data_IF_496605221151
#
_entry.id   IF_496605221151
#
_cell.length_a   1.000
_cell.length_b   1.000
_cell.length_c   1.000
_cell.angle_alpha   90.00
_cell.angle_beta   90.00
_cell.angle_gamma   90.00
#
_symmetry.space_group_name_H-M   'P 1'
#
loop_
_entity.id
_entity.type
_entity.pdbx_description
1 polymer ?
#
# COMPACT_ATOMS: atom_id res chain seq x y z
N UNK A 1 6.45 -11.21 -18.60
CA UNK A 1 7.48 -11.80 -17.72
C UNK A 1 8.92 -10.59 -17.62
N UNK A 2 8.84 -9.50 -18.42
CA UNK A 2 9.42 -8.38 -17.95
C UNK A 2 9.45 -6.86 -17.73
N UNK A 3 7.82 -6.82 -17.64
CA UNK A 3 7.13 -5.48 -17.52
C UNK A 3 7.14 -5.17 -16.10
N UNK A 4 6.45 -5.70 -15.35
CA UNK A 4 6.01 -5.84 -13.90
C UNK A 4 7.54 -5.30 -12.90
N UNK A 5 8.63 -5.06 -13.31
CA UNK A 5 9.56 -4.94 -12.01
C UNK A 5 10.42 -3.96 -12.73
N UNK A 6 10.13 -2.82 -13.84
CA UNK A 6 10.56 -1.69 -14.26
C UNK A 6 10.34 -0.73 -13.14
N UNK A 7 9.11 -0.83 -12.85
CA UNK A 7 8.48 -0.16 -11.67
C UNK A 7 9.32 -0.32 -10.27
N UNK A 8 8.82 -1.54 -10.19
CA UNK A 8 9.70 -2.01 -8.53
C UNK A 8 10.87 -1.53 -8.34
N UNK A 9 11.51 -1.18 -9.48
CA UNK A 9 13.23 -0.52 -9.10
C UNK A 9 12.93 0.80 -8.42
N UNK A 10 11.56 1.70 -7.99
CA UNK A 10 11.41 2.64 -7.20
C UNK A 10 11.34 1.70 -5.87
N UNK A 11 10.38 1.12 -5.92
CA UNK A 11 9.33 0.55 -4.75
C UNK A 11 10.60 -0.31 -4.18
N UNK A 12 11.37 -0.71 -4.63
CA UNK A 12 12.61 -1.92 -4.13
C UNK A 12 13.57 -1.40 -3.10
N UNK A 13 13.30 0.27 -3.16
CA UNK A 13 14.09 1.32 -2.32
C UNK A 13 13.56 0.90 -0.76
N UNK A 14 11.49 1.17 -0.97
CA UNK A 14 11.16 1.13 0.06
C UNK A 14 11.18 -0.33 0.65
N UNK A 15 10.84 -0.99 0.47
CA UNK A 15 10.97 -2.67 1.03
C UNK A 15 12.11 -2.92 1.24
N UNK A 16 13.17 -2.27 0.75
CA UNK A 16 14.34 -2.54 2.00
C UNK A 16 15.11 -1.76 2.81
N UNK A 17 14.08 -0.89 2.43
CA UNK A 17 14.94 0.53 4.11
C UNK A 17 13.46 0.29 4.98
N UNK A 18 12.58 -0.79 4.11
CA UNK A 18 11.57 -1.37 5.76
C UNK A 18 12.08 -2.36 6.22
N UNK A 19 12.58 -3.24 5.34
CA UNK A 19 13.83 -4.42 5.77
C UNK A 19 15.31 -4.35 6.43
N UNK A 20 15.55 -3.31 6.61
CA UNK A 20 16.65 -3.14 7.04
C UNK A 20 17.08 -2.01 8.07
N UNK A 21 16.02 -1.15 8.53
CA UNK A 21 16.57 -0.58 9.79
C UNK A 21 17.19 0.66 9.70
N UNK A 22 17.35 1.27 8.80
CA UNK A 22 18.37 2.40 8.34
C UNK A 22 18.40 3.18 9.03
N UNK A 23 17.36 3.54 10.53
CA UNK A 23 17.83 4.87 11.50
C UNK A 23 19.05 5.03 11.41
N UNK A 24 19.71 5.64 11.57
CA UNK A 24 21.07 6.46 12.11
C UNK A 24 21.19 6.46 13.60
N UNK A 25 21.33 5.12 14.39
CA UNK A 25 21.68 5.26 15.37
C UNK A 25 22.71 6.13 15.90
N UNK A 26 21.69 7.31 16.56
CA UNK A 26 22.79 8.24 17.12
C UNK A 26 22.29 8.09 18.57
N UNK A 27 23.36 7.18 19.15
CA UNK A 27 23.58 7.26 20.51
C UNK A 27 22.73 8.37 21.13
N UNK A 28 21.66 8.56 22.21
CA UNK A 28 21.57 9.54 23.05
C UNK A 28 20.99 8.74 24.26
N UNK A 29 21.93 8.74 25.42
CA UNK A 29 21.23 8.60 26.78
C UNK A 29 20.32 9.37 27.39
N UNK A 30 19.24 9.29 27.98
CA UNK A 30 18.34 9.65 28.42
C UNK A 30 16.97 9.14 29.14
N UNK A 31 16.96 9.00 30.39
CA UNK A 31 15.98 8.32 31.63
C UNK A 31 15.05 7.70 31.08
N UNK A 32 14.61 6.75 31.07
CA UNK A 32 12.88 6.49 31.56
C UNK A 32 11.77 7.04 31.93
N UNK A 33 11.03 7.54 30.91
CA UNK A 33 9.50 8.19 31.51
C UNK A 33 8.74 7.61 30.14
N UNK A 34 7.82 6.44 30.45
CA UNK A 34 6.43 5.88 29.68
C UNK A 34 6.10 6.74 28.95
N UNK A 35 6.19 7.11 27.41
CA UNK A 35 5.12 7.35 26.88
C UNK A 35 4.59 6.80 26.06
N UNK A 36 3.01 6.41 26.16
CA UNK A 36 1.80 5.89 25.30
C UNK A 36 2.43 6.79 23.82
N UNK A 37 2.82 6.60 22.70
CA UNK A 37 2.28 6.79 21.74
C UNK A 37 0.82 7.06 21.08
N UNK A 38 0.30 8.11 20.77
CA UNK A 38 -0.36 8.59 19.94
C UNK A 38 -0.22 8.44 18.79
N UNK A 39 -1.62 7.69 17.99
CA UNK A 39 -1.75 7.79 16.63
C UNK A 39 -1.10 8.65 16.25
N UNK A 40 -1.03 8.92 14.80
CA UNK A 40 -0.49 10.22 14.01
C UNK A 40 -1.73 11.17 13.43
N UNK A 41 -2.32 11.49 14.51
CA UNK A 41 -2.92 12.93 14.04
C UNK A 41 -2.27 13.86 13.54
N UNK A 42 -2.40 14.56 12.09
CA UNK A 42 -2.06 15.30 11.43
C UNK A 42 -2.43 16.92 12.01
N UNK A 43 -1.87 17.43 12.89
CA UNK A 43 -2.07 18.28 13.80
C UNK A 43 -2.62 19.32 12.77
N UNK A 44 -3.84 20.03 12.71
CA UNK A 44 -4.54 21.33 12.05
C UNK A 44 -3.61 21.89 13.18
N UNK A 45 -2.81 23.06 12.27
CA UNK A 45 -2.71 24.20 13.81
C UNK A 45 -3.63 24.79 13.83
N UNK A 46 -3.39 25.56 15.24
CA UNK A 46 -4.80 26.12 16.30
C UNK A 46 -5.32 27.49 14.74
N UNK A 47 -4.31 28.25 14.38
CA UNK A 47 -4.60 28.99 13.28
C UNK A 47 -5.45 28.91 12.15
N UNK A 48 -5.16 27.99 11.35
CA UNK A 48 -5.85 27.26 10.37
C UNK A 48 -7.45 26.73 11.05
N UNK A 49 -7.61 26.80 11.96
CA UNK A 49 -9.22 26.47 12.85
C UNK A 49 -9.74 27.68 13.41
N UNK A 50 -8.84 28.94 14.10
CA UNK A 50 -9.10 29.74 14.44
C UNK A 50 -10.08 30.66 13.05
N UNK A 51 -9.06 31.27 12.06
CA UNK A 51 -9.58 31.49 10.55
C UNK A 51 -10.65 31.15 9.92
N UNK A 52 -11.29 29.72 9.87
CA UNK A 52 -12.27 29.32 9.76
C UNK A 52 -13.74 29.80 10.62
N UNK A 53 -13.35 30.37 11.46
CA UNK A 53 -14.32 31.11 12.58
C UNK A 53 -14.50 32.73 12.07
N UNK A 54 -13.49 33.32 11.41
CA UNK A 54 -13.44 34.85 10.96
C UNK A 54 -13.94 35.01 9.83
N UNK A 55 -15.11 35.02 9.49
CA UNK A 55 -15.86 35.92 7.97
C UNK A 55 -15.12 37.74 7.96
N UNK A 56 -14.25 37.42 7.22
CA UNK A 56 -13.64 38.68 6.89
C UNK A 56 -13.61 39.21 4.95
N UNK A 57 -14.38 40.15 4.88
CA UNK A 57 -14.79 40.53 3.54
C UNK A 57 -14.39 39.77 2.49
N UNK A 58 -15.40 39.24 2.46
CA UNK A 58 -15.88 37.98 1.01
C UNK A 58 -15.32 38.51 -0.03
N UNK A 59 -15.48 40.01 -0.53
CA UNK A 59 -14.53 40.47 -1.98
C UNK A 59 -13.54 40.42 -2.57
N UNK A 60 -12.36 40.21 -1.37
CA UNK A 60 -10.94 40.07 -2.09
C UNK A 60 -9.91 39.05 -2.40
N UNK A 61 -10.74 37.95 -1.67
CA UNK A 61 -10.37 36.43 -1.04
C UNK A 61 -10.60 35.61 -2.46
N UNK A 62 -9.86 35.58 -3.66
CA UNK A 62 -9.82 35.05 -5.07
C UNK A 62 -9.65 33.19 -4.71
N UNK A 63 -8.89 32.78 -4.26
CA UNK A 63 -7.98 31.41 -3.69
C UNK A 63 -9.60 30.69 -3.18
N UNK A 64 -10.01 31.41 -2.07
CA UNK A 64 -11.08 30.82 -1.31
C UNK A 64 -12.58 30.88 -1.79
N UNK A 65 -12.49 31.84 -3.04
CA UNK A 65 -13.74 31.53 -3.97
C UNK A 65 -13.73 30.97 -4.94
N UNK A 66 -13.03 30.50 -5.21
CA UNK A 66 -12.39 29.08 -6.26
C UNK A 66 -12.76 28.21 -5.59
N UNK A 67 -12.60 28.01 -4.39
CA UNK A 67 -12.78 26.46 -3.24
C UNK A 67 -13.65 26.47 -3.36
N UNK A 68 -15.00 27.80 -3.40
CA UNK A 68 -16.30 27.07 -3.19
C UNK A 68 -16.83 26.78 -4.60
N UNK A 69 -15.80 27.17 -5.52
CA UNK A 69 -16.39 26.04 -7.00
C UNK A 69 -16.02 24.58 -7.20
N UNK A 70 -15.21 24.26 -6.29
CA UNK A 70 -14.71 22.66 -6.16
C UNK A 70 -15.49 21.89 -5.34
N UNK A 71 -16.05 20.79 -6.03
CA UNK A 71 -17.43 19.84 -5.29
C UNK A 71 -16.34 18.90 -4.80
N UNK A 72 -15.38 18.38 -3.88
CA UNK A 72 -14.19 17.49 -3.63
C UNK A 72 -14.78 16.84 -3.56
N UNK A 73 -16.25 16.18 -2.75
CA UNK A 73 -17.06 15.20 -2.92
C UNK A 73 -17.19 14.48 -3.97
N UNK A 74 -17.32 15.19 -5.32
CA UNK A 74 -17.70 14.69 -6.56
C UNK A 74 -16.79 14.03 -7.30
N UNK A 75 -15.34 14.45 -6.66
CA UNK A 75 -14.39 13.78 -7.60
C UNK A 75 -14.10 12.68 -6.37
N UNK A 76 -14.05 12.99 -5.46
CA UNK A 76 -14.21 11.63 -4.32
C UNK A 76 -15.04 10.27 -4.52
N UNK A 77 -16.05 10.99 -4.80
CA UNK A 77 -17.37 10.00 -5.16
C UNK A 77 -16.94 8.97 -6.69
N UNK A 78 -16.70 10.25 -7.55
CA UNK A 78 -16.09 9.86 -9.11
C UNK A 78 -15.34 8.23 -9.17
N UNK A 79 -14.09 8.21 -7.67
CA UNK A 79 -12.96 7.47 -8.01
C UNK A 79 -13.56 6.25 -7.30
N UNK A 80 -14.47 6.22 -5.94
CA UNK A 80 -14.92 5.31 -5.94
C UNK A 80 -15.87 4.71 -7.00
N UNK A 81 -16.27 4.79 -7.70
CA UNK A 81 -17.74 4.75 -8.50
C UNK A 81 -16.54 4.03 -9.56
N UNK A 82 -15.41 4.81 -9.61
CA UNK A 82 -14.23 4.28 -11.58
C UNK A 82 -13.58 2.42 -10.24
N UNK A 83 -13.69 2.32 -9.11
CA UNK A 83 -13.30 1.52 -8.67
C UNK A 83 -14.68 0.11 -8.43
N UNK A 84 -15.41 0.55 -8.21
CA UNK A 84 -16.26 0.01 -7.65
C UNK A 84 -16.73 -0.84 -8.94
N UNK A 85 -16.85 0.07 -10.48
CA UNK A 85 -16.82 -0.71 -12.08
C UNK A 85 -16.17 -1.48 -12.29
N UNK A 86 -14.45 -1.47 -11.60
CA UNK A 86 -13.36 -2.08 -11.97
C UNK A 86 -13.60 -3.74 -11.37
N UNK A 87 -14.34 -3.19 -10.24
CA UNK A 87 -14.08 -4.62 -8.95
C UNK A 87 -15.36 -5.63 -9.50
N UNK A 88 -16.60 -4.87 -9.79
CA UNK A 88 -17.47 -5.41 -10.23
C UNK A 88 -17.17 -6.33 -11.77
N UNK A 89 -16.15 -6.05 -12.36
CA UNK A 89 -15.81 -6.56 -13.56
C UNK A 89 -14.44 -7.85 -13.43
N UNK A 90 -13.87 -7.77 -12.18
CA UNK A 90 -12.75 -8.66 -12.03
C UNK A 90 -12.89 -9.86 -12.45
N UNK A 91 -12.19 -10.42 -13.11
CA UNK A 91 -12.10 -11.64 -13.20
C UNK A 91 -12.07 -12.84 -11.99
N UNK A 92 -11.68 -13.93 -12.79
CA UNK A 92 -11.45 -15.49 -12.03
C UNK A 92 -10.20 -16.03 -11.76
N UNK A 93 -8.84 -14.65 -12.16
CA UNK A 93 -7.67 -14.71 -11.35
C UNK A 93 -7.87 -14.45 -10.31
N UNK A 94 -7.01 -14.72 -9.19
CA UNK A 94 -6.65 -13.68 -8.00
C UNK A 94 -5.51 -12.67 -8.27
N UNK A 95 -5.68 -11.49 -8.88
CA UNK A 95 -4.89 -10.48 -9.02
C UNK A 95 -5.30 -9.25 -8.21
N UNK A 96 -4.82 -9.20 -6.76
CA UNK A 96 -4.97 -7.86 -6.07
C UNK A 96 -4.53 -6.65 -6.80
N UNK A 97 -3.04 -6.30 -7.49
CA UNK A 97 -2.35 -5.64 -7.91
C UNK A 97 -2.44 -5.02 -9.36
N UNK A 98 -2.79 -6.26 -10.26
CA UNK A 98 -3.59 -6.22 -11.55
C UNK A 98 -4.35 -4.87 -12.68
N UNK A 99 -5.03 -4.33 -11.30
CA UNK A 99 -6.04 -3.72 -11.91
C UNK A 99 -5.67 -2.19 -10.36
N UNK A 100 -5.06 -1.33 -11.95
CA UNK A 100 -5.08 0.12 -10.93
C UNK A 100 -6.41 0.77 -9.99
N UNK A 101 -6.10 0.83 -9.14
CA UNK A 101 -7.49 1.05 -7.83
C UNK A 101 -6.90 2.01 -7.67
N UNK A 102 -7.59 3.48 -7.44
CA UNK A 102 -7.53 4.58 -7.31
C UNK A 102 -7.76 5.28 -5.51
N UNK A 103 -7.22 5.70 -5.06
CA UNK A 103 -7.08 6.18 -4.13
C UNK A 103 -8.18 7.44 -3.49
N UNK A 104 -8.15 8.51 -2.37
CA UNK A 104 -8.59 9.70 -1.96
C UNK A 104 -7.23 10.73 -2.54
N UNK A 105 -6.17 10.07 -2.75
CA UNK A 105 -5.07 10.89 -3.23
C UNK A 105 -4.91 11.50 -4.30
N UNK A 106 -5.41 10.66 -5.31
CA UNK A 106 -6.05 10.55 -7.13
C UNK A 106 -6.95 11.81 -7.05
N UNK A 107 -8.01 11.70 -6.26
CA UNK A 107 -9.76 12.73 -6.50
C UNK A 107 -9.20 14.04 -5.22
N UNK A 108 -8.18 13.94 -4.68
CA UNK A 108 -7.82 15.06 -3.84
C UNK A 108 -6.60 16.07 -5.16
N UNK A 109 -5.81 14.99 -5.57
CA UNK A 109 -5.03 15.98 -6.67
C UNK A 109 -5.73 16.16 -8.19
N UNK A 110 -6.84 15.29 -8.45
CA UNK A 110 -7.57 16.11 -9.31
C UNK A 110 -8.18 17.12 -9.11
N UNK A 111 -8.96 17.34 -7.80
CA UNK A 111 -9.74 18.39 -7.22
C UNK A 111 -8.77 20.16 -7.04
N UNK A 112 -7.64 19.38 -6.96
CA UNK A 112 -6.25 20.61 -6.52
C UNK A 112 -6.26 20.92 -8.31
N UNK A 113 -6.26 20.17 -8.93
CA UNK A 113 -5.49 20.76 -10.36
C UNK A 113 -6.93 21.63 -10.84
N UNK A 114 -8.23 21.10 -11.08
CA UNK A 114 -9.07 22.04 -11.50
C UNK A 114 -9.08 23.37 -10.87
N UNK A 115 -8.75 23.22 -9.67
CA UNK A 115 -8.64 24.64 -8.65
C UNK A 115 -7.50 25.64 -9.48
N UNK A 116 -6.65 24.56 -9.24
CA UNK A 116 -5.09 25.99 -10.40
C UNK A 116 -5.17 25.65 -11.51
N UNK A 117 -6.02 24.66 -11.98
CA UNK A 117 -6.38 25.65 -13.55
C UNK A 117 -7.19 26.76 -13.59
N UNK A 118 -8.36 26.41 -12.86
CA UNK A 118 -9.03 28.01 -12.91
C UNK A 118 -8.14 29.45 -12.70
N UNK A 119 -7.89 29.44 -11.50
CA UNK A 119 -6.18 30.10 -10.82
C UNK A 119 -5.54 30.48 -11.79
N UNK A 120 -4.62 29.63 -12.78
CA UNK A 120 -3.71 30.22 -13.43
C UNK A 120 -4.17 30.57 -14.60
N UNK A 121 -5.99 30.19 -14.92
CA UNK A 121 -6.30 31.10 -16.40
C UNK A 121 -6.87 32.51 -15.51
N UNK A 122 -6.53 32.86 -14.95
CA UNK A 122 -6.58 34.43 -13.91
C UNK A 122 -6.01 35.09 -14.35
N UNK A 123 -4.84 34.56 -13.84
CA UNK A 123 -3.57 34.66 -13.47
C UNK A 123 -2.70 35.23 -15.38
N UNK A 124 -3.04 34.68 -15.94
CA UNK A 124 -2.68 34.61 -17.38
C UNK A 124 -3.45 35.96 -18.44
N UNK A 125 -4.54 36.36 -17.23
CA UNK A 125 -4.99 37.97 -17.58
C UNK A 125 -3.95 39.25 -17.60
N UNK A 126 -2.81 38.61 -16.56
CA UNK A 126 -1.94 39.97 -16.21
C UNK A 126 -1.00 39.95 -17.10
N UNK A 127 -0.28 40.68 -17.22
CA UNK A 127 0.59 41.25 -18.24
C UNK A 127 2.04 40.71 -17.90
N UNK A 128 2.02 40.56 -16.55
CA UNK A 128 3.09 39.33 -15.79
C UNK A 128 2.18 38.62 -15.05
N UNK A 129 1.76 37.40 -15.16
CA UNK A 129 1.22 36.14 -14.58
C UNK A 129 1.93 36.05 -13.52
N UNK A 130 3.85 35.68 -13.31
CA UNK A 130 4.23 35.02 -12.35
C UNK A 130 4.36 36.55 -11.24
N UNK A 131 4.69 37.58 -11.29
CA UNK A 131 4.72 38.71 -10.36
C UNK A 131 3.35 39.05 -10.33
N UNK A 132 2.05 38.74 -10.12
CA UNK A 132 0.68 38.89 -9.90
C UNK A 132 0.55 37.73 -8.67
N UNK A 133 1.26 36.43 -9.32
CA UNK A 133 0.88 35.12 -8.21
C UNK A 133 1.95 35.70 -7.23
N UNK A 134 3.18 36.26 -7.41
CA UNK A 134 4.20 36.43 -6.42
C UNK A 134 3.38 37.43 -5.29
N UNK A 135 2.64 38.75 -6.18
CA UNK A 135 2.22 39.60 -4.79
C UNK A 135 0.70 39.26 -4.67
N UNK A 136 -0.12 38.13 -5.25
CA UNK A 136 -1.04 37.82 -4.82
C UNK A 136 -0.70 36.54 -3.36
N UNK A 137 0.44 36.27 -3.10
CA UNK A 137 0.53 35.39 -2.02
C UNK A 137 1.31 36.26 -1.04
N UNK A 138 2.40 36.96 -1.72
CA UNK A 138 3.22 37.90 -0.98
C UNK A 138 3.47 39.36 -0.12
N UNK A 139 2.76 39.61 -1.32
CA UNK A 139 2.65 41.24 -1.03
C UNK A 139 1.68 42.05 -0.13
N UNK A 140 1.77 42.06 1.12
CA UNK A 140 0.71 42.67 2.01
C UNK A 140 0.11 44.01 1.61
N UNK A 141 0.68 44.81 0.54
CA UNK A 141 0.58 46.27 -0.09
C UNK A 141 -0.24 45.82 -1.34
N UNK A 142 -0.25 44.76 -2.15
CA UNK A 142 -0.66 44.49 -3.24
C UNK A 142 -2.33 44.15 -3.35
N UNK A 143 -3.39 45.34 -3.91
CA UNK A 143 -4.56 45.09 -4.14
C UNK A 143 -4.92 43.21 -4.41
N UNK A 144 -4.19 43.01 -4.81
CA UNK A 144 -4.53 41.44 -4.94
C UNK A 144 -4.11 40.15 -3.72
N UNK A 145 -3.59 40.75 -2.57
CA UNK A 145 -3.29 40.04 -1.69
C UNK A 145 -4.53 38.95 -1.15
N UNK A 146 -3.89 37.89 -1.04
CA UNK A 146 -4.88 37.10 -0.34
C UNK A 146 -4.84 37.27 1.52
N UNK A 147 -5.49 37.81 1.81
CA UNK A 147 -5.86 38.06 3.43
C UNK A 147 -6.13 37.07 4.19
N UNK A 148 -7.02 36.24 3.58
CA UNK A 148 -7.51 34.86 4.17
C UNK A 148 -6.53 33.35 4.02
N UNK A 149 -5.61 33.63 3.80
CA UNK A 149 -4.26 32.47 3.76
C UNK A 149 -3.94 32.24 4.99
N UNK A 150 -3.91 31.54 5.61
CA UNK A 150 -2.30 30.98 6.57
C UNK A 150 -0.78 31.36 5.87
N UNK A 151 0.08 30.86 6.64
CA UNK A 151 1.55 31.26 5.82
C UNK A 151 1.59 29.28 5.47
N UNK A 152 0.87 28.34 5.83
CA UNK A 152 0.96 27.32 5.38
C UNK A 152 0.38 27.14 4.02
N UNK A 153 -1.22 27.76 3.92
CA UNK A 153 -1.86 27.49 3.15
C UNK A 153 -1.24 28.58 1.80
N UNK A 154 -0.53 29.40 2.52
CA UNK A 154 -0.31 30.64 1.30
C UNK A 154 1.26 29.71 0.04
N UNK A 155 2.16 28.82 1.17
CA UNK A 155 3.04 28.47 0.89
C UNK A 155 2.66 26.97 -0.01
N UNK A 156 1.75 26.35 0.36
CA UNK A 156 1.07 25.43 -0.98
C UNK A 156 0.63 26.39 -2.12
N UNK A 157 -0.54 26.89 -1.73
CA UNK A 157 -1.01 27.96 -3.03
C UNK A 157 -0.18 28.44 -4.57
N UNK A 158 0.92 28.96 -3.40
CA UNK A 158 1.86 29.17 -4.35
C UNK A 158 2.84 28.64 -5.07
N UNK A 159 3.00 27.48 -4.74
CA UNK A 159 3.71 26.59 -5.04
C UNK A 159 2.42 25.79 -6.03
N UNK A 160 1.46 25.48 -5.87
CA UNK A 160 0.94 24.47 -6.51
C UNK A 160 0.97 25.48 -8.11
N UNK A 161 0.06 26.60 -7.75
CA UNK A 161 -0.46 27.51 -9.04
C UNK A 161 1.25 28.16 -9.77
N UNK A 162 2.23 28.08 -9.36
CA UNK A 162 3.11 28.05 -9.96
C UNK A 162 3.96 27.27 -10.51
N UNK A 163 3.83 26.01 -10.58
CA UNK A 163 3.85 24.86 -10.99
C UNK A 163 2.63 24.63 -11.97
N UNK A 164 1.63 24.78 -11.79
CA UNK A 164 0.55 25.00 -12.94
C UNK A 164 0.59 26.00 -13.95
N UNK A 165 1.38 27.41 -14.00
CA UNK A 165 1.21 27.98 -14.50
C UNK A 165 3.11 27.68 -15.38
N UNK A 166 3.99 27.13 -14.81
CA UNK A 166 5.48 27.06 -15.95
C UNK A 166 4.89 25.61 -16.41
N UNK A 167 4.61 24.26 -15.67
CA UNK A 167 4.50 23.15 -16.04
C UNK A 167 3.20 22.85 -16.43
N UNK A 168 2.13 23.09 -16.64
CA UNK A 168 0.79 22.51 -17.23
C UNK A 168 0.24 21.69 -15.70
N UNK A 169 1.00 21.10 -14.75
CA UNK A 169 0.59 20.54 -14.15
C UNK A 169 1.14 20.42 -12.78
N UNK A 170 0.62 20.06 -11.49
CA UNK A 170 1.01 19.92 -10.09
C UNK A 170 2.07 19.02 -10.08
N UNK A 171 2.91 19.63 -9.56
CA UNK A 171 4.38 18.19 -8.51
C UNK A 171 4.01 17.74 -7.92
N UNK A 172 3.00 18.28 -6.90
CA UNK A 172 3.08 17.62 -5.67
C UNK A 172 1.38 17.91 -5.10
N UNK A 173 1.11 16.97 -4.10
CA UNK A 173 -0.37 17.46 -3.71
C UNK A 173 0.01 18.06 -2.22
N UNK A 174 -0.05 19.13 -1.93
CA UNK A 174 -0.21 20.16 -0.78
C UNK A 174 -1.06 19.45 0.34
N UNK A 175 -1.33 18.79 0.92
CA UNK A 175 -2.67 18.74 2.10
C UNK A 175 -2.83 19.65 2.93
N UNK A 176 -1.83 21.06 3.03
CA UNK A 176 -1.79 22.28 3.83
C UNK A 176 -3.09 22.89 2.43
N UNK A 177 -3.22 22.95 1.69
CA UNK A 177 -4.10 23.84 0.68
C UNK A 177 -5.55 24.47 1.24
N UNK A 178 -5.57 25.62 0.96
CA UNK A 178 -7.00 26.31 1.25
C UNK A 178 -8.82 24.98 0.89
N UNK A 179 -8.29 24.81 -0.09
CA UNK A 179 -8.80 23.18 -0.41
C UNK A 179 -9.33 22.22 0.44
N UNK A 180 -8.88 22.05 0.85
CA UNK A 180 -9.02 20.82 1.85
C UNK A 180 -8.85 21.62 3.35
N UNK A 181 -9.14 22.85 3.50
CA UNK A 181 -9.22 23.41 5.12
C UNK A 181 -10.43 22.67 5.59
N UNK A 182 -10.45 21.94 6.92
CA UNK A 182 -11.15 21.20 7.77
C UNK A 182 -11.33 19.88 7.09
N UNK A 183 -10.61 19.19 6.31
CA UNK A 183 -10.32 17.80 5.37
C UNK A 183 -9.59 17.39 6.74
N UNK A 184 -9.53 15.86 7.40
CA UNK A 184 -8.89 15.09 7.65
C UNK A 184 -8.69 13.85 7.02
N UNK A 185 -7.71 13.04 7.08
CA UNK A 185 -7.38 11.97 5.70
C UNK A 185 -6.63 10.90 6.64
N UNK A 186 -7.65 9.83 6.26
CA UNK A 186 -7.33 8.75 6.86
C UNK A 186 -5.85 7.93 6.38
N UNK A 187 -5.11 7.07 6.91
CA UNK A 187 -3.49 6.48 7.18
C UNK A 187 -4.01 6.00 5.58
N UNK A 188 -3.12 6.47 4.01
CA UNK A 188 -2.61 5.82 2.72
C UNK A 188 -2.86 4.41 2.59
N UNK A 189 -1.73 3.61 2.68
CA UNK A 189 -1.40 2.51 2.97
C UNK A 189 -2.41 1.38 3.20
N UNK A 190 -3.73 1.93 4.45
CA UNK A 190 -5.02 0.93 4.89
C UNK A 190 -5.80 0.82 3.80
N UNK A 191 -5.96 2.15 2.96
CA UNK A 191 -7.07 2.10 1.58
C UNK A 191 -6.80 1.54 1.19
N UNK A 192 -5.35 1.17 0.25
CA UNK A 192 -5.06 0.94 -0.63
C UNK A 192 -4.92 -0.95 -0.48
N UNK A 193 -4.85 -1.05 0.93
CA UNK A 193 -5.00 -2.74 1.08
C UNK A 193 -6.43 -3.02 1.48
N UNK A 194 -7.62 -2.44 1.88
CA UNK A 194 -8.67 -2.43 2.06
C UNK A 194 -8.91 -2.18 0.34
N UNK A 195 -9.28 -1.86 -0.57
CA UNK A 195 -9.48 -1.59 -2.10
C UNK A 195 -8.83 -2.86 -2.47
N UNK A 196 -7.50 -2.85 -2.31
CA UNK A 196 -6.88 -4.84 -2.66
C UNK A 196 -7.53 -5.77 -2.41
N UNK A 197 -8.21 -5.76 -0.90
CA UNK A 197 -8.69 -6.65 -0.66
C UNK A 197 -10.37 -6.92 -1.07
N UNK A 198 -11.16 -5.64 -1.15
CA UNK A 198 -11.88 -6.14 -2.03
C UNK A 198 -12.26 -6.84 -3.60
N UNK A 199 -10.99 -6.49 -3.89
CA UNK A 199 -11.23 -6.96 -5.37
C UNK A 199 -10.40 -8.56 -5.06
N UNK A 200 -10.08 -8.84 -4.58
CA UNK A 200 -9.56 -10.41 -3.97
C UNK A 200 -10.64 -11.06 -3.64
N UNK A 201 -11.48 -10.17 -2.60
CA UNK A 201 -13.12 -10.99 -3.02
C UNK A 201 -13.63 -11.04 -3.62
N UNK A 202 -13.63 -10.50 -4.76
CA UNK A 202 -14.27 -10.06 -6.20
C UNK A 202 -14.22 -11.67 -7.06
N UNK A 203 -13.00 -11.25 -6.95
CA UNK A 203 -12.51 -11.98 -7.60
C UNK A 203 -12.66 -14.04 -6.87
N UNK A 204 -12.50 -14.22 -5.70
CA UNK A 204 -12.59 -15.60 -5.36
C UNK A 204 -14.38 -15.60 -5.05
N UNK A 205 -14.91 -14.47 -5.28
CA UNK A 205 -16.45 -14.88 -5.46
C UNK A 205 -16.97 -15.05 -7.09
N UNK A 206 -16.07 -15.21 -7.87
CA UNK A 206 -16.47 -15.03 -9.47
C UNK A 206 -15.95 -16.56 -9.64
N UNK A 207 -14.36 -17.19 -8.86
CA UNK A 207 -13.82 -18.63 -8.95
C UNK A 207 -15.23 -19.47 -8.85
N UNK A 208 -15.87 -18.99 -7.50
CA UNK A 208 -16.85 -20.09 -6.68
C UNK A 208 -18.14 -19.77 -7.20
N UNK A 209 -18.53 -18.83 -8.32
CA UNK A 209 -19.91 -18.78 -9.20
C UNK A 209 -19.42 -19.41 -10.37
N UNK A 210 -17.98 -19.20 -11.00
CA UNK A 210 -17.89 -20.16 -11.95
C UNK A 210 -17.60 -21.69 -11.60
N UNK A 211 -17.47 -22.27 -10.36
CA UNK A 211 -17.19 -23.31 -9.98
C UNK A 211 -18.46 -23.82 -9.76
N UNK A 212 -19.70 -23.46 -9.64
CA UNK A 212 -20.97 -23.67 -8.99
C UNK A 212 -20.83 -24.31 -7.50
N UNK A 213 -20.04 -23.69 -7.10
CA UNK A 213 -20.08 -23.40 -5.33
C UNK A 213 -21.32 -22.91 -5.13
N UNK A 214 -21.98 -24.30 -4.13
CA UNK A 214 -23.37 -23.10 -3.14
C UNK A 214 -22.36 -22.61 -1.87
N UNK A 215 -22.34 -21.40 -1.72
CA UNK A 215 -21.57 -20.86 -0.52
C UNK A 215 -22.90 -21.00 0.77
N UNK A 216 -23.94 -21.19 0.85
CA UNK A 216 -24.81 -21.13 1.89
C UNK A 216 -24.05 -22.48 2.91
N UNK A 217 -23.73 -23.41 2.15
CA UNK A 217 -22.95 -24.60 2.78
C UNK A 217 -21.45 -24.64 3.71
N UNK A 218 -21.15 -23.25 3.32
CA UNK A 218 -19.32 -22.31 4.10
C UNK A 218 -20.64 -21.89 5.36
N UNK A 219 -19.63 -22.36 6.57
CA UNK A 219 -19.74 -22.25 7.68
C UNK A 219 -18.60 -20.93 7.98
N UNK A 220 -18.81 -19.94 9.09
CA UNK A 220 -17.71 -19.20 9.97
C UNK A 220 -16.42 -20.00 10.18
N UNK A 221 -16.28 -21.15 10.02
CA UNK A 221 -15.27 -22.38 10.47
C UNK A 221 -14.14 -22.24 9.20
N UNK A 222 -15.06 -21.82 8.18
CA UNK A 222 -14.31 -22.68 6.57
C UNK A 222 -12.74 -21.62 6.56
N UNK A 223 -11.83 -22.19 6.68
CA UNK A 223 -9.99 -21.75 6.78
C UNK A 223 -9.54 -22.15 5.56
N UNK A 224 -9.10 -20.93 4.21
CA UNK A 224 -8.12 -21.59 3.62
C UNK A 224 -7.00 -21.75 3.89
N UNK A 225 -5.79 -22.86 4.41
CA UNK A 225 -4.55 -23.09 4.20
C UNK A 225 -3.60 -22.88 3.45
N UNK A 226 -2.59 -22.05 3.29
CA UNK A 226 -1.78 -21.53 1.91
C UNK A 226 -0.55 -21.84 2.51
N UNK A 227 0.47 -23.08 1.91
CA UNK A 227 1.64 -23.72 1.80
C UNK A 227 2.79 -22.45 1.37
N UNK A 228 3.84 -21.83 1.96
CA UNK A 228 4.68 -21.03 1.72
C UNK A 228 5.55 -21.63 0.54
N UNK A 229 5.73 -22.74 0.26
CA UNK A 229 6.62 -22.91 -0.86
C UNK A 229 5.86 -23.58 -2.24
N UNK A 230 4.60 -24.20 -2.02
CA UNK A 230 3.88 -24.76 -3.25
C UNK A 230 2.64 -23.78 -3.58
N UNK A 231 2.74 -22.86 -2.81
CA UNK A 231 1.17 -21.72 -2.64
C UNK A 231 -0.17 -22.91 -2.67
N UNK A 232 -0.28 -24.34 -2.79
CA UNK A 232 -1.25 -24.79 -2.38
C UNK A 232 -2.40 -24.41 -1.15
N UNK A 233 -3.36 -24.32 -2.20
CA UNK A 233 -4.64 -23.75 -0.62
C UNK A 233 -5.00 -25.06 -0.36
N UNK A 234 -5.06 -25.60 0.59
CA UNK A 234 -6.13 -26.49 1.57
C UNK A 234 -7.24 -25.90 2.36
N UNK A 235 -7.99 -26.50 1.96
CA UNK A 235 -9.31 -25.92 2.69
C UNK A 235 -9.92 -26.59 4.31
N UNK A 236 -10.52 -26.17 5.14
CA UNK A 236 -10.38 -26.48 6.58
C UNK A 236 -11.92 -25.85 7.06
N UNK A 237 -12.77 -26.81 7.75
CA UNK A 237 -14.02 -26.55 8.13
C UNK A 237 -14.98 -26.22 7.04
N UNK A 238 -14.85 -27.58 6.09
CA UNK A 238 -16.03 -27.69 5.17
C UNK A 238 -16.41 -29.11 4.82
N UNK A 239 -17.28 -29.08 4.73
CA UNK A 239 -17.70 -31.01 4.08
C UNK A 239 -17.25 -31.64 3.39
N UNK A 240 -16.73 -33.11 3.25
CA UNK A 240 -15.69 -33.20 2.03
C UNK A 240 -15.83 -32.67 0.65
N UNK A 241 -17.36 -32.75 -0.19
CA UNK A 241 -17.54 -32.96 -1.28
C UNK A 241 -17.14 -31.01 -1.86
N UNK A 242 -17.58 -29.78 -0.60
CA UNK A 242 -17.14 -28.63 -1.12
C UNK A 242 -16.13 -28.29 -0.57
N UNK A 243 -15.39 -28.90 0.16
CA UNK A 243 -13.81 -28.59 0.24
C UNK A 243 -12.73 -29.40 -1.39
N UNK A 244 -13.42 -29.85 -1.48
CA UNK A 244 -12.59 -30.43 -2.73
C UNK A 244 -13.12 -29.80 -4.44
N UNK A 245 -14.51 -29.34 -4.39
CA UNK A 245 -14.46 -28.19 -4.70
C UNK A 245 -13.85 -26.96 -4.68
N UNK A 246 -13.77 -26.58 -3.98
CA UNK A 246 -13.13 -24.93 -3.50
C UNK A 246 -11.68 -25.35 -3.97
N UNK A 247 -10.86 -26.33 -3.22
CA UNK A 247 -9.40 -26.57 -3.52
C UNK A 247 -9.30 -26.54 -4.84
N UNK A 248 -9.96 -27.62 -5.67
CA UNK A 248 -10.07 -27.30 -7.05
C UNK A 248 -10.42 -26.21 -7.66
N UNK A 249 -11.17 -25.37 -7.70
CA UNK A 249 -11.69 -23.83 -7.78
C UNK A 249 -10.41 -22.99 -7.64
N UNK A 250 -9.82 -22.92 -6.07
CA UNK A 250 -8.80 -21.96 -6.03
C UNK A 250 -7.41 -22.19 -6.18
N UNK A 251 -7.14 -23.72 -6.78
CA UNK A 251 -6.08 -23.78 -7.10
C UNK A 251 -5.47 -24.04 -8.61
N UNK A 252 -6.26 -23.28 -9.09
CA UNK A 252 -5.96 -22.90 -10.77
C UNK A 252 -5.11 -21.58 -11.08
N UNK A 253 -3.55 -21.71 -11.78
CA UNK A 253 -3.12 -20.47 -11.92
C UNK A 253 -2.23 -20.29 -10.51
N UNK A 254 -2.34 -18.53 -10.58
CA UNK A 254 -1.37 -18.33 -9.73
C UNK A 254 -1.86 -17.80 -8.03
N UNK A 255 -3.16 -18.49 -8.07
CA UNK A 255 -4.19 -17.89 -7.68
C UNK A 255 -3.65 -17.90 -5.77
N UNK A 256 -3.37 -19.39 -5.91
CA UNK A 256 -2.68 -19.73 -4.55
C UNK A 256 -1.73 -18.58 -4.07
N UNK A 257 -0.73 -18.57 -4.81
CA UNK A 257 1.00 -17.18 -4.77
C UNK A 257 0.00 -15.78 -4.34
N UNK A 258 -0.84 -15.58 -5.25
CA UNK A 258 -1.57 -14.07 -5.33
C UNK A 258 -2.03 -14.12 -3.85
N UNK A 259 -3.15 -15.24 -3.47
CA UNK A 259 -3.56 -15.18 -1.86
C UNK A 259 -3.09 -14.90 -1.13
N UNK A 260 -1.47 -15.64 -1.51
CA UNK A 260 -0.23 -16.21 0.36
C UNK A 260 -0.11 -14.59 0.19
N UNK A 261 0.74 -13.99 -1.08
CA UNK A 261 1.05 -12.86 -1.28
C UNK A 261 0.26 -11.87 -0.59
N UNK A 262 -1.04 -11.84 -1.19
CA UNK A 262 -2.19 -11.02 -0.18
C UNK A 262 -2.12 -10.97 1.54
N UNK A 263 -1.86 -12.05 1.50
CA UNK A 263 -2.23 -12.40 3.29
C UNK A 263 -0.92 -11.85 3.84
N UNK A 264 0.06 -12.33 3.56
CA UNK A 264 1.37 -11.88 4.26
C UNK A 264 1.33 -10.65 3.71
N UNK A 265 1.06 -9.67 2.60
CA UNK A 265 1.27 -8.46 2.77
C UNK A 265 0.59 -7.78 3.86
N UNK A 266 -1.00 -8.09 4.42
CA UNK A 266 -1.18 -7.79 5.42
C UNK A 266 -0.79 -7.80 6.72
N UNK A 267 0.19 -8.75 7.22
CA UNK A 267 0.45 -9.20 8.22
C UNK A 267 1.77 -7.76 8.14
N UNK A 268 2.48 -7.13 7.26
CA UNK A 268 3.22 -6.77 7.61
C UNK A 268 2.98 -5.42 7.27
N UNK A 269 1.69 -4.48 7.59
CA UNK A 269 0.96 -3.31 7.39
C UNK A 269 1.66 -2.96 8.92
N UNK A 270 1.69 -1.08 8.97
CA UNK A 270 1.81 -0.75 10.26
C UNK A 270 1.14 -1.57 11.01
N UNK A 271 1.61 -1.72 12.73
CA UNK A 271 1.07 -2.03 13.92
C UNK A 271 -0.19 -3.50 13.57
N UNK A 272 0.34 -3.96 12.60
CA UNK A 272 -0.20 -5.29 12.43
C UNK A 272 0.69 -6.43 13.82
N UNK A 273 -0.20 -6.89 14.33
CA UNK A 273 0.77 -7.86 15.10
C UNK A 273 -0.41 -8.91 14.76
N UNK A 274 0.51 -10.05 13.90
CA UNK A 274 0.38 -11.13 13.59
C UNK A 274 0.96 -12.47 14.04
N UNK A 275 -0.37 -13.34 14.62
CA UNK A 275 0.69 -15.01 15.40
C UNK A 275 0.97 -15.83 14.48
N UNK A 276 0.84 -15.72 12.82
CA UNK A 276 0.74 -16.83 12.20
C UNK A 276 2.18 -16.37 11.75
N UNK A 277 2.72 -15.15 12.02
CA UNK A 277 4.47 -15.39 11.60
C UNK A 277 4.95 -15.13 12.36
N UNK A 278 5.92 -15.96 12.45
CA UNK A 278 7.41 -16.13 13.54
C UNK A 278 8.47 -15.79 12.89
N UNK A 279 9.60 -15.41 13.81
CA UNK A 279 10.67 -15.08 12.82
C UNK A 279 11.44 -15.78 12.49
N UNK A 280 11.61 -17.08 12.56
CA UNK A 280 12.05 -18.17 12.13
C UNK A 280 11.48 -18.82 11.01
N UNK A 281 10.34 -19.07 10.93
CA UNK A 281 9.25 -19.51 9.99
C UNK A 281 9.22 -18.61 9.03
N UNK A 282 9.18 -17.36 9.07
CA UNK A 282 9.11 -15.88 8.11
C UNK A 282 11.07 -16.09 7.54
N UNK A 283 11.93 -16.37 7.71
CA UNK A 283 13.11 -16.00 7.22
C UNK A 283 13.64 -17.86 6.52
N UNK A 284 12.81 -18.57 6.82
CA UNK A 284 12.53 -19.68 5.94
C UNK A 284 12.13 -19.47 4.75
N UNK A 285 10.88 -19.13 4.57
CA UNK A 285 10.22 -18.04 3.79
C UNK A 285 10.82 -17.10 2.66
N UNK A 286 11.67 -16.68 3.50
CA UNK A 286 12.33 -15.48 2.19
C UNK A 286 13.54 -16.41 1.73
N UNK A 287 14.11 -17.05 2.79
CA UNK A 287 15.69 -17.36 2.23
C UNK A 287 14.88 -18.40 0.75
N UNK A 288 13.76 -19.11 1.05
CA UNK A 288 13.37 -20.04 -0.03
C UNK A 288 13.28 -19.30 -0.75
N UNK A 289 12.18 -18.41 -1.25
CA UNK A 289 11.44 -17.22 -2.13
C UNK A 289 12.55 -16.60 -2.65
N UNK A 290 13.82 -15.76 -2.12
CA UNK A 290 15.20 -15.72 -2.42
C UNK A 290 16.10 -16.53 -4.05
N UNK A 291 16.19 -17.61 -3.00
CA UNK A 291 16.94 -18.82 -3.90
C UNK A 291 15.57 -18.99 -5.17
N UNK A 292 15.04 -19.27 -4.73
CA UNK A 292 13.85 -19.87 -6.16
C UNK A 292 13.55 -18.54 -7.68
N UNK A 293 14.01 -17.45 -7.23
CA UNK A 293 13.78 -15.87 -7.53
C UNK A 293 15.01 -15.95 -8.60
N UNK A 294 15.96 -16.28 -8.00
CA UNK A 294 17.42 -15.82 -8.58
C UNK A 294 17.71 -17.11 -9.52
N UNK A 295 18.08 -18.84 -8.56
CA UNK A 295 18.14 -19.99 -9.36
C UNK A 295 16.75 -21.01 -9.84
N UNK A 296 15.72 -20.64 -9.79
CA UNK A 296 14.80 -21.63 -10.21
C UNK A 296 14.29 -22.73 -9.36
N UNK A 297 15.40 -22.42 -7.94
CA UNK A 297 15.71 -23.92 -7.11
C UNK A 297 15.19 -23.85 -5.84
N UNK A 298 14.35 -24.78 -5.32
CA UNK A 298 13.57 -24.72 -3.82
C UNK A 298 15.00 -25.15 -2.89
N UNK A 299 15.09 -24.76 -1.57
CA UNK A 299 15.55 -25.02 -0.09
C UNK A 299 14.81 -25.78 0.49
N UNK A 300 13.34 -25.73 0.48
CA UNK A 300 13.15 -26.93 0.92
C UNK A 300 13.45 -28.49 0.37
N UNK A 301 13.49 -28.56 -1.13
CA UNK A 301 14.41 -30.07 -1.53
C UNK A 301 15.34 -30.55 -1.57
N UNK A 302 15.93 -29.18 -1.04
CA UNK A 302 17.72 -29.77 -0.53
C UNK A 302 17.87 -30.27 0.96
N UNK A 303 19.56 -30.85 0.57
CA UNK A 303 20.08 -31.19 1.79
C UNK A 303 20.64 -30.51 2.80
N UNK A 304 20.58 -30.00 4.28
CA UNK A 304 21.41 -29.11 4.84
C UNK A 304 22.42 -29.59 5.28
N UNK A 305 23.81 -29.60 5.33
CA UNK A 305 24.78 -29.96 5.62
C UNK A 305 25.66 -28.91 6.03
N UNK A 306 26.51 -28.58 6.88
CA UNK A 306 28.10 -27.75 7.09
C UNK A 306 27.36 -26.73 7.32
N UNK A 307 25.98 -26.25 7.65
CA UNK A 307 25.56 -24.56 7.66
C UNK A 307 25.26 -24.55 6.35
N UNK A 308 25.47 -25.07 5.31
CA UNK A 308 24.84 -24.98 3.83
C UNK A 308 23.70 -25.89 3.08
N UNK A 309 23.09 -25.46 1.95
CA UNK A 309 22.17 -26.06 1.36
C UNK A 309 22.84 -26.63 -0.28
N UNK A 310 22.52 -28.00 0.10
CA UNK A 310 23.32 -28.77 -1.46
C UNK A 310 22.05 -29.42 -1.91
N UNK A 311 22.19 -29.15 -3.52
CA UNK A 311 21.03 -29.98 -4.40
C UNK A 311 20.84 -31.01 -4.69
N UNK A 312 20.13 -32.14 -5.36
CA UNK A 312 19.83 -33.51 -4.96
C UNK A 312 21.40 -34.46 -5.79
N UNK A 313 21.91 -33.20 -6.71
CA UNK A 313 23.38 -33.94 -7.26
C UNK A 313 24.60 -33.57 -6.65
N UNK A 314 24.48 -32.69 -5.30
CA UNK A 314 25.62 -32.67 -4.42
C UNK A 314 25.78 -31.05 -4.78
N UNK A 315 25.32 -30.10 -5.25
CA UNK A 315 25.52 -28.73 -5.99
C UNK A 315 25.55 -27.74 -4.53
N UNK A 316 26.55 -26.78 -4.13
CA UNK A 316 26.39 -25.88 -3.01
C UNK A 316 25.52 -25.06 -3.84
N UNK A 317 24.36 -24.30 -3.06
CA UNK A 317 23.34 -23.66 -3.28
C UNK A 317 23.90 -22.81 -3.74
N UNK A 318 25.37 -21.66 -2.82
CA UNK A 318 25.70 -20.19 -3.16
C UNK A 318 26.50 -20.48 -4.32
N UNK A 319 27.61 -21.65 -4.72
CA UNK A 319 27.95 -21.77 -5.97
C UNK A 319 27.01 -21.34 -6.96
N UNK A 320 26.34 -22.04 -6.89
CA UNK A 320 24.92 -21.85 -8.22
C UNK A 320 24.12 -20.33 -8.21
N UNK A 321 24.10 -19.72 -6.81
CA UNK A 321 23.53 -18.37 -6.53
C UNK A 321 24.23 -17.63 -7.65
N UNK A 322 25.47 -17.80 -7.23
CA UNK A 322 26.21 -16.72 -7.88
C UNK A 322 26.50 -16.79 -8.93
N UNK A 323 26.64 -18.23 -9.84
CA UNK A 323 26.49 -18.58 -10.75
C UNK A 323 25.53 -17.47 -11.93
N UNK A 324 24.33 -17.72 -11.40
CA UNK A 324 23.02 -17.61 -12.31
C UNK A 324 22.91 -15.31 -11.49
N UNK A 325 23.14 -15.18 -10.97
CA UNK A 325 22.97 -13.52 -10.13
C UNK A 325 24.27 -13.36 -11.61
N UNK A 326 25.27 -13.27 -11.55
CA UNK A 326 26.42 -12.78 -12.80
C UNK A 326 26.00 -12.98 -14.27
N UNK A 327 25.06 -14.39 -14.44
CA UNK A 327 24.57 -14.21 -15.75
C UNK A 327 23.49 -13.55 -15.83
N UNK A 328 22.49 -13.53 -15.02
CA UNK A 328 21.39 -13.22 -15.21
C UNK A 328 21.03 -11.15 -14.86
N UNK A 329 21.53 -10.88 -13.72
CA UNK A 329 21.47 -9.83 -13.35
C UNK A 329 22.52 -8.98 -14.06
N UNK A 330 21.76 -7.72 -14.13
CA UNK A 330 22.68 -6.45 -15.19
C UNK A 330 23.70 -5.45 -14.18
N UNK A 331 22.36 -4.93 -13.10
CA UNK A 331 22.85 -4.10 -12.54
C UNK A 331 22.75 -4.66 -10.77
N UNK A 332 23.36 -4.19 -9.65
CA UNK A 332 23.52 -4.25 -8.16
C UNK A 332 23.56 -6.04 -7.65
N UNK A 333 24.32 -6.49 -8.33
CA UNK A 333 24.71 -8.01 -8.54
C UNK A 333 25.58 -8.25 -6.60
N UNK A 334 26.19 -7.31 -6.63
CA UNK A 334 26.67 -7.26 -5.17
C UNK A 334 25.40 -7.15 -3.88
N UNK A 335 24.50 -6.50 -4.29
CA UNK A 335 23.78 -6.20 -3.43
C UNK A 335 22.66 -7.31 -3.10
N UNK A 336 21.86 -7.88 -4.16
CA UNK A 336 21.11 -8.95 -4.54
C UNK A 336 22.68 -10.80 -3.53
N UNK A 337 23.64 -10.48 -4.09
CA UNK A 337 24.04 -12.00 -3.26
C UNK A 337 24.36 -11.87 -2.20
N UNK A 338 24.88 -10.26 -1.79
CA UNK A 338 24.86 -10.47 -0.28
C UNK A 338 23.51 -10.45 0.51
N UNK A 339 22.77 -10.06 0.21
CA UNK A 339 21.39 -10.11 0.84
C UNK A 339 20.92 -11.69 0.86
N UNK A 340 21.01 -12.66 -0.34
CA UNK A 340 20.50 -13.88 -0.32
C UNK A 340 21.71 -14.79 0.58
N UNK A 341 22.46 -14.20 0.65
CA UNK A 341 23.88 -15.16 1.45
C UNK A 341 23.90 -15.01 2.90
N UNK A 342 23.05 -13.55 3.18
CA UNK A 342 22.93 -13.32 4.72
C UNK A 342 21.88 -14.29 4.89
N UNK A 343 20.70 -14.20 4.45
CA UNK A 343 19.85 -15.26 4.62
C UNK A 343 20.17 -16.96 4.76
N UNK A 344 20.58 -17.35 3.46
CA UNK A 344 21.50 -18.57 3.69
C UNK A 344 22.86 -18.54 4.42
N UNK A 345 23.25 -17.66 5.26
CA UNK A 345 23.85 -17.69 6.84
C UNK A 345 22.89 -17.93 8.10
N UNK A 346 21.84 -17.70 7.89
CA UNK A 346 20.91 -17.39 9.12
C UNK A 346 20.27 -18.43 9.27
N UNK A 347 19.58 -19.11 8.07
CA UNK A 347 19.17 -20.30 7.67
C UNK A 347 20.35 -21.23 7.42
N UNK A 348 21.24 -21.46 7.38
CA UNK A 348 22.16 -22.56 7.53
C UNK A 348 22.48 -22.99 9.41
N UNK A 349 22.29 -21.86 10.17
CA UNK A 349 22.00 -21.47 11.55
C UNK A 349 21.14 -22.73 12.47
N UNK A 350 20.01 -23.05 11.58
CA UNK A 350 18.68 -23.53 12.22
C UNK A 350 19.02 -24.65 11.50
N UNK A 351 18.16 -25.72 12.28
CA UNK A 351 17.71 -26.96 11.69
C UNK A 351 16.43 -26.98 10.61
N UNK A 352 16.71 -26.85 9.48
CA UNK A 352 15.48 -26.14 8.45
C UNK A 352 14.22 -27.10 8.85
N UNK A 353 14.83 -29.06 9.13
CA UNK A 353 13.74 -29.77 8.63
C UNK A 353 13.02 -29.61 10.24
N UNK A 354 13.19 -30.07 11.10
CA UNK A 354 12.52 -30.40 11.77
C UNK A 354 11.74 -28.52 13.24
N UNK A 355 12.52 -27.39 12.19
CA UNK A 355 11.85 -26.07 12.53
C UNK A 355 10.34 -26.06 11.56
N UNK A 356 9.41 -25.51 12.63
CA UNK A 356 8.22 -25.42 11.58
C UNK A 356 8.67 -24.07 10.75
N UNK A 357 7.40 -24.25 9.53
CA UNK A 357 7.03 -23.62 8.45
C UNK A 357 6.10 -22.91 8.81
N UNK A 358 6.11 -21.55 8.05
CA UNK A 358 5.28 -20.66 8.02
C UNK A 358 3.70 -21.02 7.68
N UNK A 359 2.71 -21.03 7.75
CA UNK A 359 1.53 -21.78 7.10
C UNK A 359 0.70 -20.09 7.22
N UNK A 360 -0.06 -19.93 5.76
CA UNK A 360 -1.12 -18.56 6.17
C UNK A 360 -1.80 -19.07 6.23
N UNK A 361 -2.95 -18.36 7.02
CA UNK A 361 -4.97 -19.06 6.91
C UNK A 361 -5.45 -17.69 6.95
N UNK A 362 -6.76 -17.94 6.38
CA UNK A 362 -7.44 -16.87 6.41
C UNK A 362 -8.90 -17.38 6.13
N UNK A 363 -10.20 -17.07 7.00
CA UNK A 363 -11.35 -17.70 6.92
C UNK A 363 -12.26 -16.64 5.89
N UNK A 364 -12.95 -17.72 5.50
CA UNK A 364 -13.98 -16.96 4.40
C UNK A 364 -15.64 -17.41 4.99
N UNK A 365 -16.16 -16.47 5.36
CA UNK A 365 -17.77 -16.18 5.32
C UNK A 365 -18.25 -15.18 4.64
N UNK A 366 -19.79 -15.21 4.66
CA UNK A 366 -20.47 -14.45 3.46
C UNK A 366 -20.05 -13.04 2.82
N UNK A 367 -19.45 -12.54 3.58
CA UNK A 367 -19.08 -11.43 3.72
C UNK A 367 -17.32 -11.25 3.24
N UNK A 368 -17.04 -12.70 2.71
CA UNK A 368 -15.33 -12.61 1.87
C UNK A 368 -14.59 -13.29 2.79
N UNK A 369 -14.02 -12.95 2.57
CA UNK A 369 -11.95 -13.19 3.14
C UNK A 369 -12.05 -12.24 4.43
N UNK A 370 -11.60 -12.96 5.46
CA UNK A 370 -11.43 -12.54 6.88
C UNK A 370 -10.47 -12.87 7.73
N UNK A 371 -8.89 -11.65 7.81
CA UNK A 371 -7.95 -12.37 8.28
C UNK A 371 -8.23 -12.90 10.01
N UNK A 372 -7.12 -13.77 10.36
CA UNK A 372 -7.38 -14.13 11.28
C UNK A 372 -5.41 -14.60 11.79
N UNK A 373 -5.66 -14.96 13.21
CA UNK A 373 -4.74 -14.37 13.96
C UNK A 373 -3.73 -12.83 13.95
N UNK A 374 -4.57 -11.75 13.76
CA UNK A 374 -4.06 -10.54 13.69
C UNK A 374 -4.82 -9.94 14.33
N UNK A 375 -4.45 -8.40 14.84
CA UNK A 375 -4.96 -7.71 15.75
C UNK A 375 -6.02 -6.41 14.68
N UNK A 376 -5.17 -6.43 13.43
CA UNK A 376 -6.00 -5.49 12.63
C UNK A 376 -6.66 -6.74 11.66
N UNK A 377 -7.93 -6.09 11.25
CA UNK A 377 -8.42 -6.89 9.86
C UNK A 377 -9.18 -5.97 8.75
N UNK A 378 -8.89 -6.89 7.63
CA UNK A 378 -8.50 -5.77 6.26
C UNK A 378 -10.18 -6.98 5.66
N UNK A 379 -11.35 -6.69 5.57
CA UNK A 379 -12.26 -7.61 5.04
C UNK A 379 -12.97 -6.77 4.17
N UNK A 380 -12.16 -5.91 3.45
CA UNK A 380 -12.42 -5.04 2.65
C UNK A 380 -13.50 -3.87 2.31
N UNK A 381 -14.57 -4.15 3.65
CA UNK A 381 -15.64 -3.23 3.72
C UNK A 381 -15.57 -2.69 5.08
N UNK A 382 -15.11 -2.95 5.93
CA UNK A 382 -15.20 -2.16 6.97
C UNK A 382 -14.53 -1.26 7.08
N UNK A 383 -15.15 0.29 7.74
CA UNK A 383 -14.22 1.34 7.63
C UNK A 383 -13.58 0.88 8.99
N UNK A 384 -11.89 1.20 8.69
CA UNK A 384 -11.06 1.33 10.13
C UNK A 384 -11.61 2.84 10.77
N UNK A 385 -12.05 2.53 12.00
CA UNK A 385 -12.76 2.83 12.91
C UNK A 385 -12.86 4.15 12.49
N UNK A 386 -13.83 5.00 12.43
CA UNK A 386 -14.31 6.08 12.53
C UNK A 386 -13.85 7.37 11.76
N UNK A 387 -13.37 7.01 10.11
CA UNK A 387 -13.22 8.19 9.32
C UNK A 387 -14.00 7.49 8.15
N UNK A 388 -14.84 8.47 7.21
CA UNK A 388 -14.53 8.57 5.99
C UNK A 388 -13.40 8.88 5.32
N UNK A 389 -13.02 8.94 3.48
CA UNK A 389 -11.95 8.91 3.08
C UNK A 389 -11.26 10.74 3.01
N UNK A 390 -12.26 11.23 3.93
CA UNK A 390 -11.93 12.25 4.81
C UNK A 390 -13.20 12.66 5.55
N UNK A 391 -13.15 13.61 6.30
CA UNK A 391 -13.83 13.84 7.56
C UNK A 391 -13.90 15.76 6.76
N UNK A 392 -14.74 16.45 6.99
CA UNK A 392 -15.04 17.59 7.20
C UNK A 392 -14.89 17.81 9.00
N UNK A 393 -14.29 18.86 9.83
CA UNK A 393 -14.69 19.11 11.16
C UNK A 393 -15.63 20.14 10.89
#
# INVERSE_FOLDING_TARGET
>A
MRVFLNEKVHQKSLLIDYLFGNGKNEKNNVNSKEKKYDRDTVTISMEAKELSIKDANVDSCRNTNIDKSIDLKSYIDAVKKENDNAIENAGTSIDGAGVELKTYKDAVHAALTDKYEKLVQEAKRHSDPAAYIQQKYFDKSSPYYQSDLSDAERSAGYNNEMDMLKMGKLSHTYYQDSLLRGCSFGAYQNEEYQLSRRMVNKQVENIFKEADIDLSFLTDKCIFYIDPYTYHISVDGADKEIKEKIEDALNVGDNGKELFLHIYKATQQEKCESNQIDRISNLKYQANAAIHEYTGLNLYEMSQRDGTFYTKDGKDIRLQLKQDIEKNIKDNKYNALEYVNHLLNEVGNIDWKNTGDMTLGISYTPTGLMDIGQNIIFDGYSKLDGTNWYSVL
#
